data_IF_155339538027
#
_entry.id   IF_155339538027
#
_cell.length_a   1.000
_cell.length_b   1.000
_cell.length_c   1.000
_cell.angle_alpha   90.00
_cell.angle_beta   90.00
_cell.angle_gamma   90.00
#
_symmetry.space_group_name_H-M   'P 1'
#
loop_
_entity.id
_entity.type
_entity.pdbx_description
1 polymer ?
#
# COMPACT_ATOMS: atom_id res chain seq x y z
N UNK A 1 1.94 2.51 8.50
CA UNK A 1 2.09 1.12 9.02
C UNK A 1 2.18 0.83 7.79
N UNK A 2 2.91 -0.45 7.24
CA UNK A 2 3.16 -1.49 6.17
C UNK A 2 2.56 -2.83 6.04
N UNK A 3 2.36 -3.14 7.19
CA UNK A 3 1.68 -4.45 7.28
C UNK A 3 -0.01 -4.24 6.27
N UNK A 4 0.15 -5.61 5.64
CA UNK A 4 -1.54 -5.61 4.75
C UNK A 4 -1.41 -4.52 3.75
N UNK A 5 0.00 -3.49 3.27
CA UNK A 5 -0.76 -2.60 2.64
C UNK A 5 -1.08 -2.62 0.73
N UNK A 6 -0.49 -3.85 0.35
CA UNK A 6 -1.02 -4.27 -0.64
C UNK A 6 -2.92 -4.52 -1.25
N UNK A 7 -3.50 -4.66 0.63
CA UNK A 7 -4.78 -4.63 0.66
C UNK A 7 -5.41 -3.18 0.96
N UNK A 8 -4.45 -2.01 0.50
CA UNK A 8 -5.38 -0.57 1.46
C UNK A 8 -5.07 0.37 -0.33
N UNK A 9 -5.81 -0.13 -1.12
CA UNK A 9 -5.36 0.57 -2.50
C UNK A 9 -6.74 1.15 -2.18
N UNK A 10 -7.16 2.84 -2.96
CA UNK A 10 -5.90 3.42 -3.17
C UNK A 10 -5.10 4.25 -2.32
N UNK A 11 -3.75 4.70 -2.79
CA UNK A 11 -2.17 4.97 -1.76
C UNK A 11 -2.37 7.02 -1.63
N UNK A 12 -1.39 6.66 -0.76
CA UNK A 12 -1.07 8.29 -0.23
C UNK A 12 -2.43 8.90 0.72
N UNK A 13 -2.28 9.70 1.87
CA UNK A 13 -3.37 10.76 2.94
C UNK A 13 -4.56 10.53 1.73
N UNK A 14 -4.76 11.12 0.52
CA UNK A 14 -5.78 11.38 -0.43
C UNK A 14 -6.44 10.84 -1.69
N UNK A 15 -5.49 9.21 -1.37
CA UNK A 15 -6.01 8.31 -2.11
C UNK A 15 -5.15 8.69 -3.74
N UNK A 16 -4.20 9.36 -4.42
CA UNK A 16 -4.16 9.86 -5.36
C UNK A 16 -3.28 8.87 -6.25
N UNK A 17 -2.81 7.65 -5.97
CA UNK A 17 -2.34 6.23 -6.10
C UNK A 17 -2.99 5.74 -5.98
N UNK A 18 -2.92 4.59 -7.30
CA UNK A 18 -3.89 2.89 -7.49
C UNK A 18 -2.59 2.23 -7.14
N UNK A 19 -1.70 2.22 -7.33
CA UNK A 19 -1.05 0.90 -7.13
C UNK A 19 0.28 1.06 -6.11
N UNK A 20 1.07 0.18 -5.62
CA UNK A 20 2.64 0.40 -4.55
C UNK A 20 3.81 0.48 -5.88
N UNK A 21 3.58 0.12 -7.03
CA UNK A 21 4.13 0.30 -8.47
C UNK A 21 4.25 2.17 -8.11
N UNK A 22 3.50 2.95 -8.53
CA UNK A 22 3.14 4.33 -8.39
C UNK A 22 4.05 5.05 -7.13
N UNK A 23 3.12 3.92 -6.07
CA UNK A 23 3.95 4.76 -4.47
C UNK A 23 5.49 4.75 -4.69
N UNK A 24 5.72 3.77 -5.51
CA UNK A 24 7.31 3.83 -5.40
C UNK A 24 8.41 4.54 -6.51
N UNK A 25 7.62 4.76 -7.54
CA UNK A 25 7.47 5.59 -8.73
C UNK A 25 7.88 7.17 -8.49
N UNK A 26 6.83 7.43 -7.17
CA UNK A 26 6.73 8.60 -6.72
C UNK A 26 8.38 8.83 -5.82
N UNK A 27 8.36 7.99 -4.92
CA UNK A 27 9.53 8.39 -4.30
C UNK A 27 10.88 7.87 -4.72
N UNK A 28 11.19 7.46 -6.29
CA UNK A 28 11.77 7.40 -6.68
C UNK A 28 11.81 8.35 -8.11
N UNK A 29 11.48 9.24 -8.03
CA UNK A 29 11.44 10.50 -8.69
C UNK A 29 11.54 11.70 -7.46
N UNK A 30 11.92 11.46 -6.45
CA UNK A 30 12.23 12.19 -5.41
C UNK A 30 10.86 13.57 -5.42
N UNK A 31 10.17 12.85 -4.96
CA UNK A 31 8.43 13.76 -5.00
C UNK A 31 7.86 15.10 -5.56
N UNK A 32 7.26 15.63 -4.88
CA UNK A 32 6.43 16.68 -5.92
C UNK A 32 7.77 17.67 -5.27
N UNK A 33 8.55 18.52 -5.77
CA UNK A 33 8.97 19.75 -5.81
C UNK A 33 7.50 20.64 -4.95
N UNK A 34 7.78 21.31 -3.73
CA UNK A 34 7.65 22.36 -3.04
C UNK A 34 8.11 22.64 -1.71
N UNK A 35 7.59 23.96 -1.30
CA UNK A 35 8.68 25.11 -0.28
C UNK A 35 8.89 23.78 1.20
N UNK A 36 7.84 22.82 1.31
CA UNK A 36 8.11 22.09 2.34
C UNK A 36 8.33 20.63 2.16
N UNK A 37 8.89 20.37 0.77
CA UNK A 37 9.80 18.86 0.35
C UNK A 37 10.86 18.72 1.33
N UNK A 38 10.97 17.97 2.21
CA UNK A 38 12.31 17.56 2.89
C UNK A 38 13.26 17.43 2.39
N UNK A 39 14.46 18.14 2.02
CA UNK A 39 16.19 18.08 1.62
C UNK A 39 16.14 17.13 1.73
N UNK A 40 15.97 15.34 2.16
CA UNK A 40 16.36 13.88 1.97
C UNK A 40 15.76 13.26 1.00
N UNK A 41 14.47 13.88 0.55
CA UNK A 41 13.67 13.49 -0.52
C UNK A 41 14.04 13.58 -1.53
N UNK A 42 15.36 13.16 -2.03
CA UNK A 42 15.83 13.26 -3.05
C UNK A 42 15.59 11.83 -4.74
N UNK A 43 15.65 12.20 -6.05
CA UNK A 43 15.56 10.98 -6.52
C UNK A 43 16.31 10.21 -6.24
N UNK A 44 15.97 8.80 -6.57
CA UNK A 44 16.55 7.70 -5.84
C UNK A 44 17.48 6.97 -6.67
N UNK A 45 16.94 6.87 -8.03
CA UNK A 45 17.71 6.46 -9.71
C UNK A 45 17.79 4.95 -9.59
N UNK A 46 16.65 4.53 -8.75
CA UNK A 46 15.96 2.75 -9.16
C UNK A 46 16.18 2.45 -10.49
N UNK A 47 16.06 1.53 -10.66
CA UNK A 47 15.75 0.24 -11.99
C UNK A 47 14.39 0.16 -11.66
N UNK A 48 14.23 -0.72 -12.94
CA UNK A 48 12.90 -0.97 -12.93
C UNK A 48 12.76 -2.69 -12.38
N UNK A 49 13.71 -2.94 -11.88
CA UNK A 49 13.98 -4.76 -11.12
C UNK A 49 14.00 -3.77 -9.80
N UNK A 50 14.48 -3.27 -9.61
CA UNK A 50 14.41 -2.72 -7.99
C UNK A 50 13.78 -2.60 -7.39
N UNK A 51 13.10 -1.47 -8.66
CA UNK A 51 11.64 -0.96 -7.95
C UNK A 51 10.78 -2.37 -8.11
N UNK A 52 10.48 -2.82 -9.03
CA UNK A 52 9.74 -3.88 -8.50
C UNK A 52 9.89 -5.22 -7.77
N UNK A 53 11.15 -5.04 -7.41
CA UNK A 53 11.65 -6.20 -6.00
C UNK A 53 10.64 -5.61 -4.72
N UNK A 54 11.17 -4.03 -4.63
CA UNK A 54 10.45 -3.64 -3.61
C UNK A 54 9.14 -3.38 -3.50
N UNK A 55 8.34 -3.71 -4.53
CA UNK A 55 7.20 -4.29 -4.79
C UNK A 55 6.65 -5.54 -4.23
N UNK A 56 7.66 -6.48 -4.81
CA UNK A 56 7.44 -7.94 -4.33
C UNK A 56 7.53 -8.09 -2.38
N UNK A 57 8.55 -7.05 -2.04
CA UNK A 57 8.60 -7.07 -0.69
C UNK A 57 7.15 -6.24 0.25
N UNK A 58 6.88 -5.49 -0.48
CA UNK A 58 6.16 -4.87 -0.14
C UNK A 58 4.37 -5.96 0.31
N UNK A 59 4.17 -6.78 -1.01
CA UNK A 59 3.48 -7.30 -1.09
C UNK A 59 3.37 -8.81 0.09
N UNK A 60 4.72 -9.22 -0.14
CA UNK A 60 5.25 -10.27 1.10
C UNK A 60 4.98 -9.55 2.47
N UNK A 61 4.45 -8.76 3.16
CA UNK A 61 3.92 -7.93 3.98
C UNK A 61 2.23 -8.13 4.42
N UNK A 62 2.04 -9.06 3.59
CA UNK A 62 -0.06 -9.32 3.74
C UNK A 62 0.22 -11.04 4.30
N UNK A 63 -0.58 -10.64 5.59
CA UNK A 63 -1.09 -11.81 6.26
C UNK A 63 -1.73 -13.05 5.36
N UNK A 64 -1.10 -14.58 5.53
CA UNK A 64 -1.81 -15.44 4.66
C UNK A 64 -2.97 -15.49 5.18
N UNK A 65 -3.83 -15.22 5.96
CA UNK A 65 -4.94 -15.38 6.54
C UNK A 65 -6.06 -14.70 6.30
N UNK A 66 -5.87 -13.47 5.59
CA UNK A 66 -6.73 -12.23 5.63
C UNK A 66 -7.83 -12.83 4.55
N UNK A 67 -7.78 -13.91 3.79
CA UNK A 67 -8.87 -14.28 3.07
C UNK A 67 -9.94 -15.19 3.76
N UNK A 68 -9.66 -15.90 4.65
CA UNK A 68 -9.94 -16.53 5.78
C UNK A 68 -10.92 -15.87 6.76
N UNK A 69 -10.36 -14.69 6.87
CA UNK A 69 -10.76 -14.19 8.24
C UNK A 69 -11.90 -13.30 7.53
N UNK A 70 -11.59 -12.79 6.22
CA UNK A 70 -12.82 -11.86 5.47
C UNK A 70 -14.19 -13.02 5.10
N UNK A 71 -13.64 -14.51 4.56
CA UNK A 71 -14.71 -15.46 4.14
C UNK A 71 -15.88 -15.82 5.54
N UNK A 72 -14.75 -15.67 6.82
CA UNK A 72 -15.59 -15.99 8.29
C UNK A 72 -16.67 -14.62 8.32
N UNK A 73 -16.01 -13.42 8.39
CA UNK A 73 -16.67 -12.13 8.41
C UNK A 73 -17.89 -12.17 7.36
N UNK A 74 -17.50 -12.58 6.87
CA UNK A 74 -18.96 -12.49 5.49
C UNK A 74 -20.12 -13.74 5.67
N UNK A 75 -19.54 -14.90 6.30
CA UNK A 75 -20.50 -16.03 6.83
C UNK A 75 -21.57 -15.84 7.81
N UNK A 76 -21.07 -14.25 8.39
CA UNK A 76 -21.86 -14.35 10.10
C UNK A 76 -22.86 -13.46 9.63
N UNK A 77 -24.06 -13.78 9.46
CA UNK A 77 -26.00 -13.05 9.58
C UNK A 77 -25.75 -11.24 9.95
N UNK A 78 -25.61 -10.88 9.18
CA UNK A 78 -25.90 -9.44 9.89
C UNK A 78 -27.15 -8.75 10.52
N UNK A 79 -27.05 -9.30 11.79
CA UNK A 79 -27.97 -8.71 12.65
C UNK A 79 -28.29 -9.40 14.03
N UNK A 80 -28.56 -8.80 15.26
CA UNK A 80 -28.89 -9.33 16.37
C UNK A 80 -30.44 -10.10 16.37
N UNK A 81 -30.34 -11.02 15.82
CA UNK A 81 -31.87 -12.31 16.05
C UNK A 81 -31.43 -12.07 17.09
N UNK A 82 -31.71 -11.50 18.41
CA UNK A 82 -33.52 -12.12 19.24
C UNK A 82 -33.18 -10.56 20.64
N UNK A 83 -34.27 -10.20 20.65
CA UNK A 83 -35.19 -9.27 21.47
C UNK A 83 -35.28 -9.89 23.17
#
# INVERSE_FOLDING_TARGET
MLRNVALSAPYMHNGSLRTLREVVEFYNRGGIKNELLDPLVQPLGLSDTEMDSIVAFLNSLTGSNVDELVADALSQPVGNVTR
#
